data_IF_691010377973
#
_entry.id   IF_691010377973
#
_cell.length_a   1.000
_cell.length_b   1.000
_cell.length_c   1.000
_cell.angle_alpha   90.00
_cell.angle_beta   90.00
_cell.angle_gamma   90.00
#
_symmetry.space_group_name_H-M   'P 1'
#
loop_
_entity.id
_entity.type
_entity.pdbx_description
1 polymer ?
#
# COMPACT_ATOMS: atom_id res chain seq x y z
N UNK A 1 -19.95 3.93 27.72
CA UNK A 1 -18.29 4.18 26.68
C UNK A 1 -18.06 4.63 25.69
N UNK A 2 -16.98 5.58 25.59
CA UNK A 2 -17.19 6.27 24.49
C UNK A 2 -16.62 5.41 23.09
N UNK A 3 -17.45 5.97 22.06
CA UNK A 3 -17.36 5.67 20.60
C UNK A 3 -16.43 6.41 19.54
N UNK A 4 -15.89 5.62 18.93
CA UNK A 4 -14.82 6.00 18.06
C UNK A 4 -14.97 5.04 16.46
N UNK A 5 -15.02 6.03 15.92
CA UNK A 5 -15.57 5.58 14.47
C UNK A 5 -14.27 6.65 12.98
N UNK A 6 -13.32 5.20 12.68
CA UNK A 6 -12.10 5.67 11.81
C UNK A 6 -13.07 5.72 10.25
N UNK A 7 -12.72 6.47 9.70
CA UNK A 7 -12.46 6.20 7.85
C UNK A 7 -10.92 6.17 7.10
N UNK A 8 -10.42 5.22 6.57
CA UNK A 8 -9.25 5.26 6.03
C UNK A 8 -9.51 5.38 4.17
N UNK A 9 -8.82 6.64 3.62
CA UNK A 9 -8.46 6.73 2.54
C UNK A 9 -7.13 6.27 2.66
N UNK A 10 -7.13 6.33 1.01
CA UNK A 10 -5.21 6.04 0.36
C UNK A 10 -4.63 4.19 0.23
N UNK A 11 -3.33 4.72 0.74
CA UNK A 11 -2.24 3.14 0.71
C UNK A 11 -2.35 2.44 1.85
N UNK A 12 -1.55 1.47 1.55
CA UNK A 12 -1.24 0.11 3.09
C UNK A 12 -1.02 1.28 4.48
N UNK A 13 0.33 2.09 4.17
CA UNK A 13 0.64 2.77 5.04
C UNK A 13 -0.33 3.84 6.12
N UNK A 14 -1.41 4.03 5.13
CA UNK A 14 -2.54 4.82 6.16
C UNK A 14 -3.64 3.77 6.63
N UNK A 15 -3.27 2.76 6.04
CA UNK A 15 -4.17 1.57 6.80
C UNK A 15 -3.63 0.91 7.62
N UNK A 16 -2.21 0.63 7.91
CA UNK A 16 -1.59 0.99 9.24
C UNK A 16 -1.68 1.37 10.26
N UNK A 17 -1.60 3.03 9.76
CA UNK A 17 -1.49 3.63 10.71
C UNK A 17 -2.86 4.01 11.52
N UNK A 18 -3.93 3.73 10.51
CA UNK A 18 -4.87 3.91 10.57
C UNK A 18 -5.84 2.69 11.94
N UNK A 19 -4.99 1.34 11.87
CA UNK A 19 -5.27 0.73 13.05
C UNK A 19 -4.64 0.93 14.33
N UNK A 20 -2.72 1.04 14.05
CA UNK A 20 -2.37 1.50 14.84
C UNK A 20 -2.89 3.22 15.97
N UNK A 21 -3.47 3.77 15.29
CA UNK A 21 -4.34 4.77 16.49
C UNK A 21 -6.08 4.25 16.51
N UNK A 22 -6.06 3.03 16.08
CA UNK A 22 -7.73 2.37 16.51
C UNK A 22 -6.94 1.49 17.94
N UNK A 23 -5.58 1.02 18.14
CA UNK A 23 -5.07 0.41 19.33
C UNK A 23 -4.81 1.83 20.49
N UNK A 24 -4.59 2.68 20.25
CA UNK A 24 -4.58 3.74 21.12
C UNK A 24 -5.82 4.23 21.32
N UNK A 25 -6.79 4.14 20.99
CA UNK A 25 -8.47 4.63 21.01
C UNK A 25 -8.69 3.58 21.89
N UNK A 26 -8.50 2.28 21.33
CA UNK A 26 -8.54 0.56 22.50
C UNK A 26 -7.99 0.88 23.92
N UNK A 27 -6.87 1.67 23.56
CA UNK A 27 -6.06 1.14 25.63
C UNK A 27 -6.37 2.25 26.10
N UNK A 28 -7.27 2.93 25.45
CA UNK A 28 -8.10 4.33 26.22
C UNK A 28 -9.60 4.04 26.67
N UNK A 29 -10.05 2.86 26.40
CA UNK A 29 -11.41 2.63 26.43
C UNK A 29 -12.40 3.26 25.63
N UNK A 30 -11.86 3.32 24.53
CA UNK A 30 -13.03 3.67 23.17
C UNK A 30 -13.54 2.20 22.74
N UNK A 31 -14.83 2.47 22.50
CA UNK A 31 -15.21 1.08 21.28
C UNK A 31 -14.94 1.56 20.06
N UNK A 32 -14.50 0.44 18.99
CA UNK A 32 -14.25 0.64 17.69
C UNK A 32 -15.37 0.46 16.92
N UNK A 33 -16.18 1.55 16.53
CA UNK A 33 -17.47 1.43 15.59
C UNK A 33 -17.12 1.55 14.36
N UNK A 34 -18.58 1.31 13.56
CA UNK A 34 -18.32 1.91 11.83
C UNK A 34 -18.68 2.90 11.58
N UNK A 35 -18.10 2.99 10.60
CA UNK A 35 -18.20 4.19 9.76
C UNK A 35 -19.65 5.02 9.54
N UNK A 36 -20.66 4.24 9.46
CA UNK A 36 -22.33 4.73 9.83
C UNK A 36 -22.70 5.16 11.14
N UNK A 37 -22.20 4.15 12.28
CA UNK A 37 -22.45 4.47 13.54
C UNK A 37 -22.52 5.85 14.41
N UNK A 38 -23.12 5.73 14.83
CA UNK A 38 -23.22 7.30 15.91
C UNK A 38 -22.20 6.93 16.62
N UNK A 39 -21.19 7.99 16.98
CA UNK A 39 -20.30 8.00 17.88
C UNK A 39 -19.43 9.54 18.31
N UNK A 40 -18.76 9.57 19.37
CA UNK A 40 -18.13 10.58 20.00
C UNK A 40 -16.96 11.32 19.40
N UNK A 41 -16.45 10.51 18.52
CA UNK A 41 -15.24 10.82 17.83
C UNK A 41 -15.23 10.37 16.54
N UNK A 42 -15.10 11.40 15.28
CA UNK A 42 -14.92 10.27 14.34
C UNK A 42 -13.08 10.85 13.58
N UNK A 43 -12.42 9.92 13.01
CA UNK A 43 -11.25 9.80 12.41
C UNK A 43 -11.04 9.64 11.34
N UNK A 44 -10.74 10.96 10.51
CA UNK A 44 -10.61 10.50 8.96
C UNK A 44 -9.27 10.74 8.86
N UNK A 45 -8.57 9.43 8.48
CA UNK A 45 -7.52 9.34 7.87
C UNK A 45 -6.96 9.45 6.11
N UNK A 46 -6.89 11.11 5.86
CA UNK A 46 -6.77 11.24 3.98
C UNK A 46 -5.51 11.12 3.53
N UNK A 47 -5.83 10.74 1.94
CA UNK A 47 -5.16 10.68 0.99
C UNK A 47 -5.42 11.58 0.09
N UNK A 48 -3.56 12.11 -0.08
CA UNK A 48 -3.82 13.22 -1.14
C UNK A 48 -3.28 12.97 -2.94
N UNK A 49 -3.09 11.67 -2.78
CA UNK A 49 -2.62 11.29 -4.38
C UNK A 49 -3.61 11.45 -5.55
N UNK A 50 -4.50 11.32 -5.08
CA UNK A 50 -5.36 12.26 -6.29
C UNK A 50 -6.35 12.81 -5.65
N UNK A 51 -6.90 13.57 -6.66
CA UNK A 51 -8.10 14.95 -6.85
C UNK A 51 -9.38 14.31 -5.85
N UNK A 52 -9.99 13.20 -6.33
CA UNK A 52 -10.76 12.11 -5.78
C UNK A 52 -10.63 11.56 -4.46
N UNK A 53 -9.29 11.03 -4.08
CA UNK A 53 -9.45 11.06 -2.55
C UNK A 53 -9.52 12.71 -1.72
N UNK A 54 -9.40 13.51 -2.50
CA UNK A 54 -9.27 14.55 -1.44
C UNK A 54 -10.78 15.18 -1.38
N UNK A 55 -11.71 14.81 -2.45
CA UNK A 55 -13.19 15.27 -2.22
C UNK A 55 -13.91 14.23 -1.47
N UNK A 56 -13.51 12.63 -1.90
CA UNK A 56 -14.12 11.91 -1.14
C UNK A 56 -13.75 12.11 0.56
N UNK A 57 -12.61 12.83 1.05
CA UNK A 57 -12.28 13.03 2.41
C UNK A 57 -13.03 14.34 3.03
N UNK A 58 -13.35 14.95 2.30
CA UNK A 58 -14.28 16.02 2.18
C UNK A 58 -15.85 15.79 2.62
N UNK A 59 -15.99 14.91 1.36
CA UNK A 59 -17.87 14.56 1.57
C UNK A 59 -18.05 13.39 3.01
N UNK A 60 -16.39 12.67 3.26
CA UNK A 60 -17.04 11.89 4.64
C UNK A 60 -16.78 12.79 5.91
N UNK A 61 -16.22 14.40 5.71
CA UNK A 61 -16.16 15.48 7.08
C UNK A 61 -17.18 15.92 6.83
N UNK A 62 -18.25 16.49 5.98
CA UNK A 62 -19.69 16.58 6.15
C UNK A 62 -20.87 15.60 6.43
N UNK A 63 -20.10 14.30 6.34
CA UNK A 63 -20.65 13.06 6.55
C UNK A 63 -21.16 12.89 8.52
N UNK A 64 -19.92 12.86 8.94
CA UNK A 64 -19.84 12.38 10.25
C UNK A 64 -20.72 13.45 10.78
N UNK A 65 -20.83 14.74 10.64
CA UNK A 65 -20.92 15.89 11.21
C UNK A 65 -22.46 16.02 11.56
N UNK A 66 -23.34 15.11 10.22
CA UNK A 66 -24.24 14.62 10.11
C UNK A 66 -24.96 13.42 10.97
N UNK A 67 -24.07 13.24 11.42
CA UNK A 67 -24.51 11.70 12.02
C UNK A 67 -24.31 12.35 13.54
N UNK A 68 -23.51 12.75 13.96
CA UNK A 68 -23.61 13.69 15.35
C UNK A 68 -22.66 14.80 15.19
N UNK A 69 -23.98 16.27 15.76
CA UNK A 69 -23.25 17.37 15.69
C UNK A 69 -22.42 17.82 16.61
N UNK A 70 -22.14 16.96 17.87
CA UNK A 70 -21.50 17.30 18.91
C UNK A 70 -19.86 16.13 19.32
N UNK A 71 -20.04 15.25 18.31
CA UNK A 71 -19.02 14.54 17.71
C UNK A 71 -17.78 15.49 17.44
N UNK A 72 -16.59 14.70 18.49
CA UNK A 72 -15.47 15.49 17.63
C UNK A 72 -14.81 15.28 16.29
N UNK A 73 -14.06 15.80 15.17
CA UNK A 73 -13.58 15.33 14.05
C UNK A 73 -12.31 15.85 13.79
N UNK A 74 -11.52 14.38 13.95
CA UNK A 74 -10.54 14.75 13.49
C UNK A 74 -9.73 14.33 12.44
N UNK A 75 -8.91 15.11 11.36
CA UNK A 75 -8.49 14.90 10.38
C UNK A 75 -6.98 14.55 10.11
N UNK A 76 -6.71 13.53 9.56
CA UNK A 76 -5.05 13.47 9.89
C UNK A 76 -4.86 12.75 8.31
N UNK A 77 -3.39 12.83 8.22
CA UNK A 77 -3.06 12.16 7.13
C UNK A 77 -2.58 13.02 6.16
N UNK A 78 -2.72 12.61 4.71
CA UNK A 78 -1.19 13.22 3.72
C UNK A 78 -2.06 14.57 3.34
N UNK A 79 -3.48 14.24 3.13
CA UNK A 79 -4.51 15.67 2.77
C UNK A 79 -4.54 16.91 4.05
N UNK A 80 -4.30 16.29 4.89
CA UNK A 80 -4.21 17.62 5.96
C UNK A 80 -2.62 18.14 6.19
N UNK A 81 -1.58 17.53 5.79
CA UNK A 81 -0.41 17.99 5.76
C UNK A 81 -0.24 19.07 4.81
N UNK A 82 -0.66 18.70 3.25
CA UNK A 82 0.13 19.35 2.28
C UNK A 82 -0.84 20.53 2.30
N UNK A 83 -2.22 20.29 2.55
CA UNK A 83 -3.30 21.24 2.57
C UNK A 83 -3.90 21.69 3.83
N UNK A 84 -3.43 22.09 5.10
CA UNK A 84 -3.77 22.38 6.22
C UNK A 84 -4.71 23.47 6.62
N UNK A 85 -4.81 24.64 5.82
CA UNK A 85 -5.33 25.64 5.95
C UNK A 85 -6.76 25.31 5.30
N UNK A 86 -6.87 24.31 3.66
CA UNK A 86 -8.37 24.11 3.81
C UNK A 86 -9.21 23.49 4.36
N UNK A 87 -8.27 22.50 5.16
CA UNK A 87 -8.96 22.00 6.13
C UNK A 87 -9.39 22.51 7.39
N UNK A 88 -8.55 23.49 7.91
CA UNK A 88 -8.86 24.55 8.50
C UNK A 88 -9.91 25.57 8.68
N UNK A 89 -10.15 25.43 7.32
CA UNK A 89 -11.63 26.31 6.71
C UNK A 89 -12.43 25.84 7.07
N UNK A 90 -12.79 24.42 6.85
CA UNK A 90 -13.52 23.03 7.45
C UNK A 90 -14.05 23.77 8.53
N UNK A 91 -15.37 24.52 8.76
CA UNK A 91 -15.66 25.08 10.55
C UNK A 91 -15.76 23.57 11.48
N UNK A 92 -16.80 22.66 10.51
CA UNK A 92 -17.09 20.97 11.51
C UNK A 92 -15.68 20.39 12.24
N UNK A 93 -14.10 21.22 12.19
CA UNK A 93 -13.12 20.26 11.68
C UNK A 93 -12.39 20.73 13.35
N UNK A 94 -12.79 19.91 13.82
CA UNK A 94 -12.19 20.25 15.89
C UNK A 94 -10.55 19.43 15.35
N UNK A 95 -9.74 18.78 15.40
CA UNK A 95 -8.22 18.12 15.87
C UNK A 95 -7.99 18.14 14.13
N UNK A 96 -6.79 18.80 13.37
CA UNK A 96 -6.22 18.63 12.37
C UNK A 96 -4.60 18.31 12.86
N UNK A 97 -4.15 16.70 12.19
CA UNK A 97 -2.83 16.20 12.38
C UNK A 97 -2.16 15.93 10.91
N UNK A 98 -1.21 16.28 10.83
CA UNK A 98 -0.31 16.25 9.60
C UNK A 98 0.16 14.56 9.24
N UNK A 99 0.85 13.90 9.16
CA UNK A 99 1.90 13.05 9.37
C UNK A 99 2.47 12.45 9.62
N UNK A 100 2.88 13.57 11.27
CA UNK A 100 3.67 13.15 12.36
C UNK A 100 2.86 13.41 13.72
N UNK A 101 3.21 13.08 14.61
CA UNK A 101 2.46 13.24 15.88
C UNK A 101 1.01 12.60 16.38
N UNK A 102 1.31 11.50 15.36
CA UNK A 102 -0.46 10.77 15.44
C UNK A 102 -0.66 10.48 16.85
N UNK A 103 0.35 9.77 17.17
CA UNK A 103 0.07 9.11 18.62
C UNK A 103 -0.41 10.09 19.60
N UNK A 104 -0.46 11.21 19.39
CA UNK A 104 -1.13 12.30 20.37
C UNK A 104 -2.79 12.53 19.85
N UNK A 105 -3.23 11.62 19.03
CA UNK A 105 -4.74 11.67 18.66
C UNK A 105 -5.46 11.71 19.57
N UNK A 106 -5.77 10.67 20.63
CA UNK A 106 -6.13 10.46 21.88
C UNK A 106 -6.51 11.36 22.61
N UNK A 107 -5.18 11.67 22.88
CA UNK A 107 -4.73 12.86 24.45
C UNK A 107 -6.16 14.27 23.17
N UNK A 108 -5.76 14.95 21.80
CA UNK A 108 -5.63 16.10 21.51
C UNK A 108 -7.58 15.89 21.20
N UNK A 109 -7.96 14.65 21.00
CA UNK A 109 -9.38 14.43 20.78
C UNK A 109 -9.80 14.92 22.12
N UNK A 110 -9.79 14.16 23.26
CA UNK A 110 -10.31 14.64 24.33
C UNK A 110 -9.87 15.85 24.94
N UNK A 111 -8.90 16.57 25.23
CA UNK A 111 -8.61 18.07 25.06
C UNK A 111 -9.82 18.86 24.53
N UNK A 112 -10.15 18.36 23.12
CA UNK A 112 -11.10 19.08 22.45
C UNK A 112 -12.34 19.13 22.41
N UNK A 113 -12.55 18.05 23.31
CA UNK A 113 -14.01 18.12 24.00
C UNK A 113 -14.34 18.24 25.14
N UNK A 114 -13.50 18.65 25.88
CA UNK A 114 -12.73 19.06 27.49
C UNK A 114 -13.11 20.58 27.00
N UNK A 115 -12.19 21.25 26.10
CA UNK A 115 -12.03 22.74 26.09
C UNK A 115 -12.75 23.40 25.22
N UNK A 116 -13.51 22.93 24.27
CA UNK A 116 -14.16 23.39 22.99
C UNK A 116 -12.79 24.05 22.24
N UNK A 117 -11.80 23.90 22.67
CA UNK A 117 -10.75 24.72 21.36
C UNK A 117 -10.57 23.65 19.85
N UNK A 118 -10.08 24.21 19.07
CA UNK A 118 -9.56 23.66 18.03
C UNK A 118 -7.85 23.39 18.06
N UNK A 119 -7.81 21.86 17.53
CA UNK A 119 -5.76 21.80 17.21
C UNK A 119 -5.71 21.49 16.10
N UNK A 120 -5.01 22.47 15.65
CA UNK A 120 -3.85 22.62 14.12
C UNK A 120 -2.33 22.27 14.83
N UNK A 121 -2.19 20.99 14.39
CA UNK A 121 -0.67 20.62 15.11
C UNK A 121 0.15 19.65 13.78
N UNK A 122 -0.26 20.53 12.62
CA UNK A 122 0.68 19.96 11.47
C UNK A 122 1.75 20.48 11.64
N UNK A 123 3.07 19.84 11.45
CA UNK A 123 4.62 20.54 11.74
C UNK A 123 5.27 20.41 9.95
N UNK A 124 6.44 21.19 10.35
CA UNK A 124 7.09 20.76 8.92
C UNK A 124 7.80 18.94 8.63
N UNK A 125 8.02 18.99 7.99
CA UNK A 125 8.66 17.72 7.93
C UNK A 125 10.17 18.03 7.55
N UNK A 126 11.25 18.03 8.45
CA UNK A 126 12.73 18.28 8.30
C UNK A 126 12.92 16.77 8.49
N UNK A 127 14.46 16.45 8.03
CA UNK A 127 15.50 15.66 8.49
C UNK A 127 15.59 15.11 9.88
N UNK A 128 15.22 15.78 10.81
CA UNK A 128 15.36 15.84 12.49
C UNK A 128 14.19 15.27 12.70
N UNK A 129 13.62 15.28 12.25
CA UNK A 129 12.49 14.75 12.73
C UNK A 129 12.42 13.14 12.34
N UNK A 130 11.94 12.76 14.08
CA UNK A 130 12.04 11.15 14.22
C UNK A 130 11.24 10.57 13.28
N UNK A 131 11.22 8.52 12.74
CA UNK A 131 10.14 8.09 12.68
C UNK A 131 9.29 7.71 13.59
N UNK A 132 7.64 8.39 12.82
CA UNK A 132 6.46 8.42 13.34
C UNK A 132 6.20 7.12 14.29
N UNK A 133 6.54 6.98 15.53
CA UNK A 133 6.55 5.44 15.57
C UNK A 133 5.26 4.96 16.48
N UNK A 134 4.54 4.39 15.68
CA UNK A 134 2.99 3.37 15.60
C UNK A 134 3.34 2.16 15.40
N UNK A 135 3.28 1.15 17.04
CA UNK A 135 3.09 -0.31 16.92
C UNK A 135 1.85 -0.84 16.65
N UNK A 136 1.63 -2.24 16.14
CA UNK A 136 0.02 -2.18 16.06
C UNK A 136 0.71 -3.85 16.81
N UNK A 137 -0.71 -4.41 17.84
CA UNK A 137 -0.05 -5.45 18.48
C UNK A 137 -1.56 -6.59 17.80
N UNK A 138 -2.54 -5.96 17.20
CA UNK A 138 -3.42 -6.39 16.47
C UNK A 138 -4.18 -6.26 15.01
N UNK A 139 -4.47 -6.72 14.24
CA UNK A 139 -4.52 -6.26 12.84
C UNK A 139 -6.47 -6.74 12.64
N UNK A 140 -7.53 -5.73 11.98
CA UNK A 140 -8.71 -6.75 11.40
C UNK A 140 -8.61 -7.86 11.05
N UNK A 141 -7.46 -7.88 10.00
CA UNK A 141 -6.86 -8.88 9.03
C UNK A 141 -6.47 -9.91 10.16
N UNK A 142 -6.55 -10.77 10.62
CA UNK A 142 -6.12 -12.46 11.79
C UNK A 142 -5.37 -13.05 10.58
N UNK A 143 -5.03 -12.63 9.62
CA UNK A 143 -3.90 -13.97 8.80
C UNK A 143 -2.79 -13.00 7.96
N UNK A 144 -2.88 -12.05 7.90
CA UNK A 144 -2.02 -10.91 7.17
C UNK A 144 -1.42 -9.44 7.70
N UNK A 145 -0.66 -9.15 8.66
CA UNK A 145 -0.31 -8.23 9.17
C UNK A 145 0.65 -7.14 8.06
N UNK A 146 0.23 -5.90 8.32
CA UNK A 146 1.25 -4.77 7.55
C UNK A 146 2.47 -4.35 8.73
N UNK A 147 3.98 -4.29 8.35
CA UNK A 147 4.18 -3.48 8.90
C UNK A 147 5.26 -2.61 8.23
N UNK A 148 5.36 -1.08 8.55
CA UNK A 148 5.38 0.17 8.12
C UNK A 148 7.05 0.18 8.72
N UNK A 149 7.87 -0.04 7.83
CA UNK A 149 9.12 -0.26 8.25
C UNK A 149 10.16 1.22 7.80
N UNK A 150 9.48 2.18 6.81
CA UNK A 150 10.06 2.94 6.18
C UNK A 150 9.10 4.48 5.81
N UNK A 151 9.19 5.17 5.81
CA UNK A 151 8.43 6.22 5.84
C UNK A 151 9.54 7.57 4.85
N UNK A 152 8.76 8.71 4.06
CA UNK A 152 9.47 9.45 3.36
C UNK A 152 10.02 9.20 2.15
N UNK A 153 9.89 10.38 1.13
CA UNK A 153 10.50 9.48 -0.24
C UNK A 153 11.50 11.13 -0.87
N UNK A 154 12.85 10.51 -0.78
CA UNK A 154 13.36 11.65 -1.59
C UNK A 154 13.66 11.48 -3.37
N UNK A 155 12.79 10.83 -4.15
CA UNK A 155 12.79 10.93 -5.66
C UNK A 155 12.01 12.05 -6.64
N UNK A 156 11.38 12.85 -5.48
CA UNK A 156 10.58 13.85 -6.17
C UNK A 156 10.13 13.71 -7.84
N UNK A 157 9.74 12.63 -8.12
CA UNK A 157 9.05 11.99 -9.09
C UNK A 157 7.76 13.54 -9.60
N UNK A 158 8.14 13.90 -10.79
CA UNK A 158 7.49 15.66 -11.56
C UNK A 158 6.21 15.19 -10.92
N UNK A 159 5.31 14.06 -10.88
CA UNK A 159 3.71 13.73 -10.59
C UNK A 159 3.68 13.71 -9.02
N UNK A 160 4.80 13.45 -8.22
CA UNK A 160 4.36 12.63 -7.35
C UNK A 160 4.31 14.05 -5.91
N UNK A 161 3.34 13.89 -4.99
CA UNK A 161 2.94 14.67 -4.16
C UNK A 161 3.74 14.57 -2.85
N UNK A 162 3.83 12.80 -2.84
CA UNK A 162 4.50 12.15 -1.45
C UNK A 162 5.73 12.67 -0.73
N UNK A 163 7.16 13.12 -1.54
CA UNK A 163 7.80 14.09 -0.90
C UNK A 163 7.56 15.19 0.03
N UNK A 164 6.16 15.98 -0.38
CA UNK A 164 6.04 17.17 0.24
C UNK A 164 4.56 16.83 1.79
N UNK A 165 4.32 15.41 1.26
CA UNK A 165 3.31 14.89 2.28
C UNK A 165 4.08 14.17 3.32
N UNK A 166 5.05 13.36 2.92
CA UNK A 166 5.73 12.79 3.95
C UNK A 166 6.64 13.16 4.39
N UNK A 167 7.60 13.88 3.50
CA UNK A 167 9.35 14.51 3.82
C UNK A 167 10.15 13.46 3.58
N UNK A 168 11.27 13.78 3.79
CA UNK A 168 12.72 12.71 3.42
C UNK A 168 12.45 11.47 4.45
N UNK A 169 13.50 10.93 3.24
CA UNK A 169 13.52 9.19 3.56
C UNK A 169 14.01 9.15 5.28
N UNK A 170 12.73 8.16 6.02
CA UNK A 170 13.74 7.80 7.49
C UNK A 170 12.62 6.28 7.58
N UNK A 171 14.03 5.52 7.83
CA UNK A 171 14.03 4.27 8.33
C UNK A 171 13.87 3.82 10.01
N UNK A 172 12.85 3.14 10.28
CA UNK A 172 12.45 2.23 11.21
C UNK A 172 13.48 1.74 11.57
N UNK A 173 14.39 1.44 13.19
CA UNK A 173 14.67 0.42 13.77
C UNK A 173 14.93 -0.89 13.42
N UNK A 174 15.60 -1.91 12.68
CA UNK A 174 15.34 -3.05 12.36
C UNK A 174 14.82 -3.54 13.63
N UNK A 175 15.76 -3.50 15.37
CA UNK A 175 14.73 -4.00 16.35
C UNK A 175 13.56 -3.93 16.77
N UNK A 176 12.95 -2.71 16.52
CA UNK A 176 11.62 -2.38 16.36
C UNK A 176 10.42 -2.98 15.76
N UNK A 177 11.25 -3.07 14.43
CA UNK A 177 10.84 -3.93 12.92
C UNK A 177 10.01 -5.48 13.71
N UNK A 178 11.48 -6.21 14.27
CA UNK A 178 11.64 -7.30 14.66
C UNK A 178 10.57 -7.75 15.47
N UNK A 179 11.05 -6.76 16.65
CA UNK A 179 10.00 -7.20 18.16
C UNK A 179 8.55 -7.03 17.40
N UNK A 180 7.94 -5.88 16.67
CA UNK A 180 6.82 -5.91 15.83
C UNK A 180 6.13 -7.28 15.36
N UNK A 181 6.67 -7.77 14.16
CA UNK A 181 6.80 -9.12 13.86
C UNK A 181 6.64 -10.06 14.78
N UNK A 182 7.38 -10.54 15.57
CA UNK A 182 7.57 -11.60 16.69
C UNK A 182 5.70 -11.44 17.51
N UNK A 183 6.01 -10.35 18.08
CA UNK A 183 4.12 -9.92 18.73
C UNK A 183 3.12 -10.56 17.57
N UNK A 184 3.48 -9.78 16.61
CA UNK A 184 2.12 -10.35 15.61
C UNK A 184 2.45 -11.83 15.29
N UNK A 185 3.26 -12.42 14.89
CA UNK A 185 3.35 -13.53 14.40
C UNK A 185 3.17 -14.53 15.90
N UNK A 186 3.71 -14.67 16.87
CA UNK A 186 3.04 -15.15 18.17
C UNK A 186 1.15 -14.72 18.34
N UNK A 187 1.10 -14.00 18.00
CA UNK A 187 -0.67 -13.40 17.90
C UNK A 187 -1.29 -14.26 16.78
N UNK A 188 -0.85 -15.14 15.68
CA UNK A 188 -1.37 -15.99 15.04
C UNK A 188 -1.20 -15.99 13.63
N UNK A 189 -0.49 -13.95 13.39
CA UNK A 189 -0.62 -13.79 11.60
C UNK A 189 0.65 -14.70 10.77
N UNK A 190 0.15 -14.90 9.60
CA UNK A 190 0.76 -15.93 8.84
C UNK A 190 1.94 -15.07 8.08
N UNK A 191 1.47 -13.95 8.19
CA UNK A 191 1.85 -13.49 6.74
C UNK A 191 2.47 -12.17 7.00
N UNK A 192 3.10 -11.74 6.86
CA UNK A 192 4.26 -10.11 6.90
C UNK A 192 4.40 -9.77 5.67
N UNK A 193 3.44 -7.98 5.20
CA UNK A 193 3.30 -7.57 4.36
C UNK A 193 4.49 -6.14 4.64
N UNK A 194 6.03 -6.44 4.15
CA UNK A 194 6.61 -4.85 4.52
C UNK A 194 6.13 -4.09 3.80
N UNK A 195 5.99 -2.93 4.50
CA UNK A 195 5.15 -1.53 3.79
C UNK A 195 6.31 -0.57 4.04
N UNK A 196 5.75 0.65 3.17
CA UNK A 196 6.60 2.02 3.86
C UNK A 196 6.09 2.49 2.54
N UNK A 197 6.23 3.70 1.96
CA UNK A 197 6.61 4.60 1.27
C UNK A 197 7.01 4.54 -0.18
N UNK A 198 8.93 4.32 0.24
CA UNK A 198 9.72 3.73 -0.76
C UNK A 198 10.69 2.59 0.19
N UNK A 199 10.35 1.93 -0.02
CA UNK A 199 10.78 0.48 0.85
C UNK A 199 12.38 0.24 0.45
N UNK A 200 12.55 0.80 -1.05
CA UNK A 200 14.08 0.17 -1.22
C UNK A 200 15.11 1.39 -1.02
N UNK A 201 14.23 2.34 -0.32
CA UNK A 201 15.09 3.26 0.21
C UNK A 201 15.52 2.97 2.06
N UNK A 202 15.05 1.60 2.72
CA UNK A 202 15.28 1.52 3.61
C UNK A 202 16.99 1.51 3.77
N UNK A 203 17.14 2.38 4.93
CA UNK A 203 18.45 2.16 5.91
C UNK A 203 19.49 3.78 5.00
N UNK A 204 18.90 4.33 4.01
CA UNK A 204 19.43 5.32 3.34
C UNK A 204 19.91 6.24 4.55
N UNK A 205 18.82 6.90 5.60
CA UNK A 205 19.48 7.28 6.51
C UNK A 205 20.08 6.97 7.70
N UNK A 206 19.84 5.69 8.02
CA UNK A 206 20.89 5.19 9.16
C UNK A 206 21.92 5.14 9.30
N UNK A 207 22.94 5.61 8.73
CA UNK A 207 24.59 6.20 8.60
C UNK A 207 25.25 4.82 8.90
N UNK A 208 24.57 3.93 8.65
CA UNK A 208 25.38 2.36 8.28
C UNK A 208 25.08 1.14 7.25
N UNK A 209 25.85 0.30 7.11
CA UNK A 209 24.88 -0.58 5.67
C UNK A 209 24.14 -1.30 6.05
N UNK A 210 22.80 -1.40 7.19
CA UNK A 210 21.72 -1.99 7.26
C UNK A 210 20.71 -0.95 5.62
N UNK A 211 20.46 -2.20 4.83
CA UNK A 211 19.50 -2.29 3.74
C UNK A 211 18.53 -3.13 4.20
N UNK A 212 17.34 -3.27 3.24
CA UNK A 212 15.82 -3.90 3.24
C UNK A 212 16.43 -5.29 2.99
N UNK A 213 17.11 -5.16 2.56
CA UNK A 213 17.47 -6.77 2.81
C UNK A 213 18.07 -7.69 3.91
N UNK A 214 18.43 -6.82 4.88
CA UNK A 214 18.90 -6.95 6.22
C UNK A 214 17.50 -7.17 7.11
N UNK A 215 16.90 -6.65 6.81
CA UNK A 215 15.68 -6.63 7.64
C UNK A 215 15.03 -7.58 7.06
N UNK A 216 14.57 -7.90 5.93
CA UNK A 216 13.93 -9.41 5.24
C UNK A 216 14.89 -10.50 6.12
N UNK A 217 15.93 -10.56 5.95
CA UNK A 217 16.48 -11.84 6.46
C UNK A 217 16.45 -11.73 8.20
N UNK A 218 16.68 -11.00 8.53
CA UNK A 218 16.13 -10.95 9.84
C UNK A 218 14.73 -11.61 10.26
N UNK A 219 13.76 -10.71 9.48
CA UNK A 219 11.99 -11.03 9.97
C UNK A 219 12.16 -12.95 9.34
N UNK A 220 13.23 -13.54 8.56
CA UNK A 220 12.96 -14.76 8.09
C UNK A 220 13.51 -16.10 9.07
N UNK A 221 13.87 -15.48 10.50
CA UNK A 221 14.47 -15.94 11.66
C UNK A 221 13.56 -16.15 12.44
N UNK A 222 11.89 -15.53 12.23
CA UNK A 222 11.02 -15.83 12.99
C UNK A 222 10.18 -16.85 12.71
N UNK A 223 10.21 -17.89 13.69
CA UNK A 223 10.04 -19.33 13.97
C UNK A 223 8.22 -19.46 13.39
N UNK A 224 7.14 -18.59 14.09
CA UNK A 224 5.70 -18.42 13.94
C UNK A 224 5.21 -18.18 12.82
N UNK A 225 6.31 -17.16 11.81
CA UNK A 225 6.18 -16.71 11.04
C UNK A 225 6.01 -17.79 9.32
N UNK A 226 5.27 -17.56 8.02
CA UNK A 226 5.15 -18.79 6.81
C UNK A 226 5.67 -17.43 6.05
N UNK A 227 4.62 -16.51 6.18
CA UNK A 227 5.25 -15.88 4.67
C UNK A 227 6.14 -14.35 5.16
N UNK A 228 6.98 -13.97 4.20
CA UNK A 228 7.51 -12.65 4.17
C UNK A 228 6.92 -11.87 2.44
N UNK A 229 5.80 -11.10 2.35
CA UNK A 229 5.07 -10.23 1.38
C UNK A 229 6.08 -8.72 1.25
N UNK A 230 6.81 -8.26 -0.01
CA UNK A 230 6.92 -7.04 -0.03
C UNK A 230 6.25 -6.47 -1.14
N UNK A 231 6.00 -5.11 -0.18
CA UNK A 231 5.08 -3.83 -1.11
C UNK A 231 6.11 -3.27 -2.04
N UNK A 232 5.29 -2.67 -2.42
CA UNK A 232 5.96 -1.67 -3.84
C UNK A 232 7.63 -1.51 -3.93
N UNK A 233 8.31 -1.86 -4.80
CA UNK A 233 9.92 -1.89 -4.76
C UNK A 233 10.00 -1.12 -6.32
N UNK A 234 11.39 -0.32 -6.10
CA UNK A 234 11.52 -0.07 -7.68
C UNK A 234 13.20 -0.81 -8.46
N UNK A 235 12.94 -0.56 -10.02
CA UNK A 235 14.21 -1.13 -10.44
C UNK A 235 15.07 -1.19 -9.78
N UNK A 236 15.35 -0.15 -9.37
CA UNK A 236 16.97 0.40 -8.75
C UNK A 236 17.60 -0.21 -7.94
N UNK A 237 17.16 -1.21 -6.64
CA UNK A 237 17.49 -2.20 -5.39
C UNK A 237 17.38 -3.08 -6.14
N UNK A 238 17.46 -3.78 -7.38
CA UNK A 238 17.19 -4.95 -8.01
C UNK A 238 19.09 -4.96 -8.41
N UNK A 239 19.53 -6.27 -7.75
CA UNK A 239 21.05 -6.43 -7.96
C UNK A 239 20.98 -7.90 -7.67
N UNK A 240 21.84 -8.50 -8.58
CA UNK A 240 22.77 -9.41 -8.70
C UNK A 240 22.16 -10.39 -6.99
N UNK A 241 23.57 -9.74 -5.84
CA UNK A 241 23.23 -10.11 -5.20
C UNK A 241 22.06 -9.99 -3.63
N UNK A 242 21.23 -8.82 -3.88
CA UNK A 242 20.06 -9.01 -3.20
C UNK A 242 18.93 -10.07 -3.93
N UNK A 243 19.24 -10.32 -4.96
CA UNK A 243 17.88 -11.31 -5.35
C UNK A 243 19.01 -12.67 -5.31
N UNK A 244 19.87 -12.99 -4.74
CA UNK A 244 20.43 -14.57 -4.52
C UNK A 244 20.28 -14.33 -3.04
N UNK A 245 20.37 -13.34 -2.09
CA UNK A 245 20.27 -13.10 -0.72
C UNK A 245 18.88 -13.58 -0.07
N UNK A 246 17.53 -12.60 -1.41
CA UNK A 246 16.38 -12.75 -0.91
C UNK A 246 16.02 -14.07 -1.39
N UNK A 247 16.15 -15.07 -2.15
CA UNK A 247 15.82 -16.14 -2.83
C UNK A 247 16.46 -17.53 -1.45
N UNK A 248 17.55 -16.89 -0.43
CA UNK A 248 17.98 -17.47 0.60
C UNK A 248 16.93 -17.83 1.48
N UNK A 249 16.27 -16.50 1.71
CA UNK A 249 14.92 -16.45 2.84
C UNK A 249 13.57 -17.00 2.86
N UNK A 250 13.84 -18.48 2.86
CA UNK A 250 12.31 -19.37 2.09
C UNK A 250 10.94 -18.83 2.47
N UNK A 251 10.93 -17.91 3.32
CA UNK A 251 9.66 -17.45 3.86
C UNK A 251 9.35 -16.14 2.43
N UNK A 252 10.16 -15.59 1.59
CA UNK A 252 9.60 -14.51 0.77
C UNK A 252 8.71 -15.00 0.16
N UNK A 253 7.91 -14.17 -0.17
CA UNK A 253 6.78 -14.64 -1.40
C UNK A 253 7.67 -14.43 -2.73
N UNK A 254 6.94 -14.53 -3.54
CA UNK A 254 7.12 -15.17 -4.97
C UNK A 254 6.82 -13.73 -5.85
N UNK A 255 6.57 -12.86 -5.61
CA UNK A 255 6.19 -11.69 -6.01
C UNK A 255 6.45 -10.15 -5.95
N UNK A 256 6.95 -9.53 -7.32
CA UNK A 256 7.27 -8.40 -7.24
C UNK A 256 6.94 -7.14 -7.86
N UNK A 257 5.96 -6.16 -6.82
CA UNK A 257 5.70 -5.01 -7.43
C UNK A 257 6.60 -4.57 -7.79
N UNK A 258 6.70 -4.23 -9.18
CA UNK A 258 8.17 -3.94 -9.49
C UNK A 258 7.65 -2.06 -10.52
N UNK A 259 7.68 -1.26 -9.55
CA UNK A 259 6.78 -0.16 -10.54
C UNK A 259 7.12 0.48 -11.35
N UNK A 260 6.51 0.95 -12.49
CA UNK A 260 6.91 0.91 -13.85
C UNK A 260 6.58 2.31 -14.16
N UNK A 261 5.59 2.78 -14.14
CA UNK A 261 4.75 4.01 -14.30
C UNK A 261 4.63 4.27 -15.95
N UNK A 262 6.01 4.58 -16.58
CA UNK A 262 5.39 4.32 -17.96
C UNK A 262 6.35 3.32 -19.12
N UNK A 263 5.96 2.99 -19.94
CA UNK A 263 6.91 1.91 -20.87
C UNK A 263 7.75 2.38 -21.78
N UNK A 264 7.73 4.24 -21.91
CA UNK A 264 8.36 4.92 -22.64
C UNK A 264 8.94 5.80 -22.12
N UNK A 265 10.25 5.36 -22.72
CA UNK A 265 11.81 6.45 -22.49
C UNK A 265 11.71 8.13 -21.92
N UNK A 266 10.73 8.49 -22.50
CA UNK A 266 10.12 9.59 -23.16
C UNK A 266 9.75 10.09 -21.91
N UNK A 267 8.79 9.58 -21.63
CA UNK A 267 7.66 9.93 -20.37
C UNK A 267 8.31 9.28 -19.53
N UNK A 268 9.44 8.52 -19.26
CA UNK A 268 10.21 8.54 -17.50
C UNK A 268 10.56 9.07 -17.61
N UNK A 269 11.57 9.69 -18.31
CA UNK A 269 12.22 11.40 -18.32
C UNK A 269 11.62 11.96 -17.63
N UNK A 270 10.48 12.58 -18.35
CA UNK A 270 9.38 13.70 -18.25
C UNK A 270 9.10 13.50 -16.54
N UNK A 271 8.91 11.83 -16.21
CA UNK A 271 8.65 11.72 -15.07
C UNK A 271 9.81 11.83 -13.63
N UNK A 272 10.53 12.16 -14.45
CA UNK A 272 12.17 12.34 -13.45
C UNK A 272 12.66 10.88 -13.09
N UNK A 273 12.04 9.89 -13.73
CA UNK A 273 12.32 8.22 -13.32
C UNK A 273 13.93 8.09 -13.39
N UNK A 274 14.67 7.05 -12.67
CA UNK A 274 15.85 7.13 -12.63
C UNK A 274 16.22 6.00 -13.19
N UNK A 275 15.54 5.44 -13.89
CA UNK A 275 15.74 4.28 -15.35
C UNK A 275 15.12 4.51 -16.41
N UNK A 276 15.26 3.27 -17.18
CA UNK A 276 14.71 3.79 -18.70
C UNK A 276 14.39 2.15 -18.80
N UNK A 277 13.75 2.18 -19.98
CA UNK A 277 12.85 0.92 -20.01
C UNK A 277 13.76 -0.12 -20.19
N UNK A 278 15.27 -0.15 -21.07
CA UNK A 278 15.91 -1.16 -20.92
C UNK A 278 16.92 -1.61 -19.35
N UNK A 279 16.74 -0.78 -18.71
CA UNK A 279 17.53 -0.94 -17.21
C UNK A 279 16.71 -1.93 -17.04
N UNK A 280 14.69 -1.13 -16.70
CA UNK A 280 13.93 -2.51 -15.96
C UNK A 280 13.62 -3.78 -16.77
N UNK A 281 14.20 -3.82 -18.40
CA UNK A 281 13.79 -5.08 -18.96
C UNK A 281 14.96 -5.91 -18.67
N UNK A 282 16.24 -5.78 -18.33
CA UNK A 282 17.64 -5.95 -17.63
C UNK A 282 16.84 -6.97 -16.15
N UNK A 283 16.64 -5.47 -15.47
CA UNK A 283 16.14 -6.30 -14.25
C UNK A 283 15.18 -7.35 -14.11
N UNK A 284 14.15 -7.23 -15.01
CA UNK A 284 12.97 -8.30 -14.56
C UNK A 284 13.63 -9.78 -15.31
N UNK A 285 14.89 -9.65 -16.12
CA UNK A 285 15.38 -11.08 -16.72
C UNK A 285 16.15 -11.41 -15.48
N UNK A 286 16.78 -10.52 -14.55
CA UNK A 286 17.25 -11.23 -13.73
C UNK A 286 16.19 -11.78 -12.55
N UNK A 287 15.32 -11.12 -12.21
CA UNK A 287 14.37 -11.53 -11.52
C UNK A 287 13.60 -12.58 -11.69
N UNK A 288 13.72 -12.86 -12.83
CA UNK A 288 12.71 -14.34 -13.94
C UNK A 288 14.02 -15.63 -13.86
N UNK A 289 15.31 -15.30 -14.06
CA UNK A 289 16.44 -16.41 -13.85
C UNK A 289 16.38 -16.81 -12.58
N UNK A 290 16.29 -15.63 -11.58
CA UNK A 290 16.58 -16.93 -9.93
C UNK A 290 15.36 -17.05 -9.19
N UNK A 291 13.99 -16.02 -9.68
CA UNK A 291 12.62 -17.15 -9.64
C UNK A 291 11.77 -17.26 -10.77
N UNK A 292 11.85 -18.60 -11.34
CA UNK A 292 11.19 -18.63 -12.52
C UNK A 292 9.75 -18.73 -12.24
N UNK A 293 9.20 -18.62 -11.03
CA UNK A 293 7.69 -18.63 -10.95
C UNK A 293 7.02 -17.63 -10.36
N UNK A 294 7.89 -16.30 -10.29
CA UNK A 294 7.54 -14.98 -10.11
C UNK A 294 6.35 -14.07 -10.84
N UNK A 295 5.63 -13.97 -9.97
CA UNK A 295 4.63 -12.63 -10.27
C UNK A 295 5.14 -11.37 -10.18
N UNK A 296 5.33 -10.90 -11.40
CA UNK A 296 5.11 -9.32 -11.09
C UNK A 296 4.00 -8.54 -11.70
N UNK A 297 3.58 -7.02 -10.66
CA UNK A 297 2.73 -6.69 -10.85
C UNK A 297 3.27 -5.31 -11.05
N UNK A 298 2.63 -4.46 -11.40
CA UNK A 298 3.35 -2.54 -11.71
C UNK A 298 1.91 -1.59 -11.71
N UNK A 299 2.31 -0.56 -11.45
CA UNK A 299 1.46 0.86 -11.44
C UNK A 299 2.03 1.23 -13.17
N UNK A 300 1.04 1.80 -13.57
CA UNK A 300 1.35 2.42 -14.86
C UNK A 300 0.15 3.76 -14.85
N UNK A 301 0.97 5.39 -15.28
CA UNK A 301 0.19 6.44 -15.34
C UNK A 301 0.10 6.65 -16.92
N UNK A 302 -1.65 6.67 -17.51
CA UNK A 302 -1.39 7.46 -18.73
C UNK A 302 -1.96 8.52 -19.12
N UNK A 303 -1.43 9.09 -20.08
CA UNK A 303 -2.07 10.57 -20.30
C UNK A 303 -1.27 11.43 -19.27
N UNK A 304 0.03 11.03 -19.09
CA UNK A 304 1.28 12.06 -18.31
C UNK A 304 0.80 13.18 -19.98
N UNK A 305 1.16 14.14 -19.12
CA UNK A 305 1.22 15.58 -19.89
C UNK A 305 2.66 15.42 -20.93
N UNK A 306 2.67 15.57 -21.94
CA UNK A 306 3.57 15.17 -22.72
C UNK A 306 3.55 13.87 -23.69
N UNK A 307 2.27 13.56 -23.25
CA UNK A 307 2.46 11.57 -23.57
C UNK A 307 1.67 12.10 -24.88
N UNK A 308 2.22 11.43 -26.37
CA UNK A 308 1.13 11.15 -27.16
C UNK A 308 1.06 9.64 -27.37
N UNK A 309 0.46 9.72 -29.03
CA UNK A 309 0.02 8.10 -29.45
C UNK A 309 0.80 7.20 -29.38
N UNK A 310 2.00 8.05 -30.11
CA UNK A 310 3.21 6.96 -30.20
C UNK A 310 4.07 6.72 -28.90
N UNK A 311 3.90 7.43 -27.86
CA UNK A 311 4.54 7.16 -26.73
C UNK A 311 3.50 6.16 -25.45
N UNK A 312 2.43 6.30 -26.21
CA UNK A 312 1.29 5.62 -25.30
C UNK A 312 1.24 4.09 -25.69
N UNK A 313 1.76 3.48 -27.44
CA UNK A 313 1.57 2.67 -27.96
C UNK A 313 3.39 2.14 -27.42
N UNK A 314 4.08 2.98 -27.11
CA UNK A 314 5.39 2.06 -27.00
C UNK A 314 5.14 1.52 -25.48
N UNK A 315 4.75 2.15 -24.56
CA UNK A 315 3.73 1.57 -23.46
C UNK A 315 2.91 0.20 -23.73
N UNK A 316 1.98 0.20 -24.42
CA UNK A 316 1.65 -1.20 -24.33
C UNK A 316 2.14 -2.09 -25.15
N UNK A 317 3.18 -2.23 -26.06
CA UNK A 317 4.21 -2.68 -26.12
C UNK A 317 5.48 -3.36 -24.93
N UNK A 318 5.86 -2.76 -24.55
CA UNK A 318 6.47 -2.69 -23.79
C UNK A 318 5.54 -3.56 -22.37
N UNK A 319 4.75 -3.50 -22.06
CA UNK A 319 4.25 -4.10 -20.82
C UNK A 319 3.66 -5.59 -21.67
N UNK A 320 3.68 -5.59 -23.07
CA UNK A 320 3.33 -6.92 -23.46
C UNK A 320 4.92 -7.82 -23.26
N UNK A 321 5.70 -6.88 -23.58
CA UNK A 321 7.15 -7.91 -23.61
C UNK A 321 7.42 -7.96 -22.10
N UNK A 322 7.33 -7.26 -21.40
CA UNK A 322 7.53 -7.77 -19.85
C UNK A 322 6.48 -9.13 -19.36
N UNK A 323 5.65 -9.00 -19.70
CA UNK A 323 4.54 -10.21 -19.14
C UNK A 323 3.84 -10.12 -17.72
N UNK A 324 3.20 -8.71 -17.41
CA UNK A 324 3.02 -8.54 -16.12
C UNK A 324 2.29 -9.47 -15.28
N UNK A 325 1.57 -10.33 -14.50
CA UNK A 325 0.65 -11.06 -14.27
C UNK A 325 -0.50 -10.11 -13.63
N UNK A 326 0.14 -9.11 -13.44
CA UNK A 326 -1.35 -7.69 -13.00
C UNK A 326 -0.81 -6.36 -13.57
N UNK A 327 -1.56 -5.47 -13.84
CA UNK A 327 -1.21 -4.07 -14.00
C UNK A 327 -2.06 -2.86 -13.29
N UNK A 328 -1.94 -2.34 -12.90
CA UNK A 328 -2.76 -1.51 -11.76
C UNK A 328 -2.77 -0.06 -12.93
N UNK A 329 -4.05 0.55 -13.34
CA UNK A 329 -3.82 1.22 -14.22
C UNK A 329 -4.08 2.88 -13.70
N UNK A 330 -3.54 3.85 -13.65
CA UNK A 330 -4.04 5.34 -12.87
C UNK A 330 -3.96 6.29 -14.50
N UNK A 331 -5.00 6.94 -14.33
CA UNK A 331 -4.89 8.25 -14.87
C UNK A 331 -4.24 9.38 -14.30
N UNK A 332 -3.42 10.22 -14.86
CA UNK A 332 -2.53 10.94 -14.77
C UNK A 332 -3.79 11.80 -13.77
N UNK A 333 -3.28 12.58 -12.76
CA UNK A 333 -4.03 13.50 -11.88
C UNK A 333 -3.35 14.72 -11.36
N UNK A 334 -3.72 15.51 -11.73
CA UNK A 334 -2.96 17.12 -12.18
C UNK A 334 -3.36 17.36 -10.55
N UNK A 335 -1.86 17.88 -9.27
CA UNK A 335 -1.80 17.81 -8.27
C UNK A 335 -0.67 19.30 -8.63
N UNK A 336 -1.47 19.96 -7.08
CA UNK A 336 -0.82 21.68 -6.80
C UNK A 336 0.34 21.02 -6.04
N UNK A 337 1.41 21.77 -6.46
CA UNK A 337 2.74 21.93 -5.74
C UNK A 337 3.82 20.90 -5.98
N UNK A 338 3.26 20.25 -7.59
CA UNK A 338 4.03 19.09 -8.50
C UNK A 338 4.53 19.65 -9.56
N UNK A 339 6.14 19.42 -9.87
CA UNK A 339 5.96 20.03 -11.38
C UNK A 339 5.22 19.91 -12.75
N UNK A 340 4.98 18.68 -12.64
CA UNK A 340 3.78 18.14 -13.81
C UNK A 340 2.68 19.16 -13.62
N UNK A 341 2.35 19.73 -12.38
CA UNK A 341 1.17 20.67 -12.79
C UNK A 341 1.04 21.72 -13.42
N UNK A 342 2.28 22.29 -13.78
CA UNK A 342 2.68 23.85 -14.24
C UNK A 342 3.19 22.91 -16.17
N UNK A 343 3.11 21.89 -16.24
CA UNK A 343 3.49 21.45 -17.75
C UNK A 343 2.14 21.54 -18.74
N UNK A 344 2.62 22.41 -20.07
CA UNK A 344 1.84 23.00 -20.59
C UNK A 344 1.03 22.27 -21.44
N UNK A 345 1.41 20.76 -21.81
CA UNK A 345 1.39 19.47 -22.76
C UNK A 345 0.17 18.88 -22.19
N UNK A 346 -0.53 19.46 -21.32
CA UNK A 346 -1.56 18.58 -20.71
C UNK A 346 -2.45 17.46 -21.73
N UNK A 347 -2.50 16.19 -21.40
CA UNK A 347 -3.11 15.71 -21.95
C UNK A 347 -5.07 15.98 -21.61
N UNK A 348 -5.73 15.13 -22.40
CA UNK A 348 -7.27 15.81 -22.77
C UNK A 348 -8.34 14.36 -21.86
N UNK A 349 -8.83 14.66 -21.27
CA UNK A 349 -9.52 14.18 -20.20
C UNK A 349 -10.00 12.90 -20.84
N UNK A 350 -10.51 12.90 -22.14
CA UNK A 350 -11.33 11.79 -23.04
C UNK A 350 -10.05 10.95 -23.51
N UNK A 351 -8.93 11.74 -23.97
CA UNK A 351 -8.04 10.52 -24.38
C UNK A 351 -7.33 9.77 -23.10
N UNK A 352 -7.23 10.66 -21.80
CA UNK A 352 -6.86 9.90 -20.78
C UNK A 352 -7.94 8.73 -20.19
N UNK A 353 -9.25 8.69 -20.71
CA UNK A 353 -10.17 7.89 -20.77
C UNK A 353 -10.26 6.76 -21.88
N UNK A 354 -9.81 7.15 -22.66
CA UNK A 354 -9.44 5.73 -23.64
C UNK A 354 -7.99 5.33 -23.32
N UNK A 355 -7.27 5.86 -23.45
CA UNK A 355 -6.07 4.96 -23.02
C UNK A 355 -5.84 4.08 -21.93
N UNK A 356 -6.60 4.79 -20.86
CA UNK A 356 -6.99 3.85 -19.51
C UNK A 356 -7.56 2.92 -20.09
N UNK A 357 -8.52 2.63 -20.81
CA UNK A 357 -9.54 1.48 -21.10
C UNK A 357 -8.68 0.38 -21.87
N UNK A 358 -8.13 1.01 -22.48
CA UNK A 358 -7.33 0.23 -23.68
C UNK A 358 -6.42 -0.59 -22.58
N UNK A 359 -5.20 0.28 -21.99
CA UNK A 359 -4.40 -1.04 -21.26
C UNK A 359 -5.18 -1.37 -20.06
N UNK A 360 -6.37 -1.35 -19.32
CA UNK A 360 -7.44 -2.25 -18.60
C UNK A 360 -7.39 -3.52 -18.95
N UNK A 361 -8.11 -3.47 -20.47
CA UNK A 361 -8.54 -4.31 -21.09
C UNK A 361 -7.19 -5.16 -21.71
N UNK A 362 -6.26 -5.21 -22.11
CA UNK A 362 -5.03 -5.67 -21.98
C UNK A 362 -4.32 -6.23 -21.24
N UNK A 363 -4.51 -5.35 -19.72
CA UNK A 363 -4.14 -6.01 -18.44
C UNK A 363 -5.06 -7.24 -18.02
N UNK A 364 -5.89 -7.00 -18.51
CA UNK A 364 -7.16 -8.64 -18.06
C UNK A 364 -6.51 -9.24 -19.12
N UNK A 365 -6.57 -9.27 -19.82
CA UNK A 365 -6.04 -10.27 -21.26
C UNK A 365 -5.09 -11.04 -20.61
N UNK A 366 -3.73 -10.52 -20.01
CA UNK A 366 -2.46 -10.64 -19.71
C UNK A 366 -2.63 -11.27 -18.60
N UNK A 367 -3.24 -10.39 -17.77
CA UNK A 367 -3.89 -11.32 -16.16
C UNK A 367 -4.56 -13.15 -16.63
N UNK A 368 -5.43 -12.74 -17.80
CA UNK A 368 -6.18 -14.18 -18.06
C UNK A 368 -4.91 -15.49 -18.59
N UNK A 369 -4.13 -14.65 -18.98
CA UNK A 369 -3.36 -15.88 -19.84
C UNK A 369 -2.05 -16.51 -18.40
N UNK A 370 -1.83 -15.54 -17.84
CA UNK A 370 -0.89 -15.69 -16.64
C UNK A 370 -1.88 -17.02 -15.88
N UNK A 371 -3.02 -16.49 -15.46
CA UNK A 371 -3.64 -17.90 -14.64
C UNK A 371 -3.38 -18.59 -15.38
N UNK A 372 -4.26 -19.00 -16.56
CA UNK A 372 -4.15 -20.33 -16.99
C UNK A 372 -2.96 -20.80 -17.00
N UNK A 373 -1.59 -20.40 -17.07
CA UNK A 373 -0.42 -20.75 -16.82
C UNK A 373 -0.32 -21.32 -15.74
N UNK A 374 -0.90 -20.53 -14.85
CA UNK A 374 -0.77 -21.14 -13.33
C UNK A 374 -1.59 -22.24 -13.08
N UNK A 375 -2.85 -22.45 -13.77
CA UNK A 375 -4.06 -23.83 -13.34
C UNK A 375 -3.34 -25.10 -13.01
N UNK A 376 -2.40 -25.65 -14.15
CA UNK A 376 -1.70 -26.71 -13.86
C UNK A 376 -0.73 -27.38 -12.75
N UNK A 377 -0.28 -26.02 -11.94
CA UNK A 377 0.46 -25.57 -10.89
C UNK A 377 -0.23 -26.23 -9.58
N UNK A 378 0.64 -26.68 -8.69
CA UNK A 378 0.38 -26.77 -7.05
C UNK A 378 0.73 -25.54 -6.40
N UNK A 379 -0.71 -25.01 -5.77
CA UNK A 379 -0.06 -23.53 -4.82
C UNK A 379 -0.24 -24.03 -3.64
N UNK A 380 0.69 -22.67 -2.71
CA UNK A 380 0.69 -23.31 -1.49
C UNK A 380 -0.46 -21.55 -1.20
N UNK A 381 -1.89 -21.76 -0.80
CA UNK A 381 -2.49 -20.75 -0.52
C UNK A 381 -2.62 -20.48 1.18
N UNK A 382 -2.67 -19.34 1.48
CA UNK A 382 -3.17 -18.51 2.77
C UNK A 382 -4.34 -18.39 2.71
N UNK A 383 -5.54 -19.07 3.31
CA UNK A 383 -6.71 -18.53 3.35
C UNK A 383 -6.99 -17.64 4.14
N UNK A 384 -8.07 -16.90 3.73
CA UNK A 384 -8.51 -15.11 4.84
C UNK A 384 -9.87 -15.63 5.16
N UNK A 385 -10.70 -15.38 4.03
CA UNK A 385 -12.07 -14.65 3.96
C UNK A 385 -12.83 -15.80 3.73
N UNK A 386 -14.27 -16.06 4.26
CA UNK A 386 -15.24 -16.34 3.87
C UNK A 386 -15.95 -15.67 3.22
N UNK A 387 -16.28 -15.87 2.00
CA UNK A 387 -17.45 -15.36 0.95
C UNK A 387 -18.67 -16.11 0.70
N UNK A 388 -19.68 -15.40 1.17
CA UNK A 388 -21.30 -15.70 0.85
C UNK A 388 -21.68 -17.59 1.70
N UNK A 389 -20.62 -17.64 2.70
CA UNK A 389 -20.61 -18.49 3.24
C UNK A 389 -20.33 -20.07 2.92
N UNK A 390 -19.82 -20.01 1.34
CA UNK A 390 -19.88 -21.06 0.90
C UNK A 390 -18.15 -21.30 0.05
N UNK A 391 -17.45 -19.95 -0.03
CA UNK A 391 -16.46 -20.28 -0.92
C UNK A 391 -15.48 -19.58 0.23
N UNK A 392 -14.48 -20.06 0.83
CA UNK A 392 -12.98 -19.58 1.09
C UNK A 392 -12.21 -19.21 0.26
N UNK A 393 -11.42 -17.97 0.46
CA UNK A 393 -11.00 -16.97 -0.24
C UNK A 393 -9.67 -16.87 0.22
N UNK A 394 -8.32 -16.60 -0.41
CA UNK A 394 -6.82 -16.19 0.06
C UNK A 394 -5.74 -15.60 -0.99
N UNK A 395 -4.46 -16.00 -0.69
CA UNK A 395 -3.73 -15.48 -1.58
C UNK A 395 -2.89 -16.84 -1.81
N UNK A 396 -1.91 -16.78 -2.65
CA UNK A 396 -0.81 -17.67 -3.15
C UNK A 396 0.42 -17.45 -3.24
N UNK A 397 1.74 -18.06 -3.17
CA UNK A 397 2.65 -17.16 -2.63
C UNK A 397 3.38 -15.90 -3.71
N UNK A 398 2.70 -16.21 -4.71
CA UNK A 398 3.16 -15.55 -6.20
C UNK A 398 2.08 -14.64 -6.24
N UNK A 399 0.96 -14.10 -4.89
CA UNK A 399 -0.21 -12.96 -4.92
C UNK A 399 -1.35 -13.56 -5.62
N UNK A 400 -1.65 -14.55 -6.41
CA UNK A 400 -2.76 -15.11 -7.07
C UNK A 400 -3.94 -15.50 -6.28
N UNK A 401 -5.13 -14.78 -6.57
CA UNK A 401 -5.93 -15.02 -5.60
C UNK A 401 -7.20 -16.36 -5.62
N UNK A 402 -7.04 -17.14 -4.73
CA UNK A 402 -7.60 -18.52 -4.71
C UNK A 402 -8.53 -18.48 -4.43
N UNK A 403 -9.68 -19.25 -4.53
CA UNK A 403 -10.94 -19.76 -3.97
C UNK A 403 -11.24 -21.34 -3.73
N UNK A 404 -11.40 -21.69 -2.84
CA UNK A 404 -11.66 -23.15 -2.66
C UNK A 404 -13.25 -22.97 -2.03
N UNK A 405 -14.03 -24.47 -1.89
CA UNK A 405 -15.17 -24.58 -1.16
C UNK A 405 -14.59 -24.67 0.30
N UNK A 406 -15.46 -23.91 1.09
CA UNK A 406 -15.66 -23.22 2.58
C UNK A 406 -15.21 -24.67 3.15
N UNK A 407 -14.22 -24.59 4.22
CA UNK A 407 -13.69 -25.64 5.29
C UNK A 407 -13.06 -24.80 5.87
N UNK A 408 -13.92 -24.43 7.66
CA UNK A 408 -13.22 -24.24 8.73
C UNK A 408 -11.94 -24.01 9.29
N UNK A 409 -11.47 -25.51 8.72
CA UNK A 409 -9.95 -25.74 9.17
C UNK A 409 -9.34 -25.24 8.17
N UNK A 410 -9.49 -24.78 7.35
CA UNK A 410 -8.50 -24.13 6.32
C UNK A 410 -8.29 -22.40 6.69
N UNK A 411 -9.49 -21.91 7.32
CA UNK A 411 -9.25 -20.81 7.63
C UNK A 411 -8.37 -20.14 8.38
N UNK A 412 -7.21 -19.04 8.30
CA UNK A 412 -5.64 -18.64 8.86
C UNK A 412 -4.92 -19.55 8.70
N UNK A 413 -4.97 -20.89 7.94
CA UNK A 413 -4.03 -21.62 7.45
C UNK A 413 -3.78 -21.77 6.28
N UNK A 414 -2.49 -22.19 6.25
CA UNK A 414 -1.58 -22.62 4.60
C UNK A 414 -1.54 -23.91 4.47
N UNK A 415 -2.57 -23.77 3.07
CA UNK A 415 -3.26 -25.36 2.43
C UNK A 415 -2.53 -25.07 0.78
N UNK A 416 -2.09 -26.35 1.13
CA UNK A 416 -1.21 -27.04 -0.55
C UNK A 416 -3.42 -27.38 -1.28
N UNK A 417 -3.45 -26.48 -2.77
CA UNK A 417 -4.45 -26.61 -3.72
C UNK A 417 -4.32 -27.04 -5.26
N UNK A 418 -4.84 -27.12 -5.51
CA UNK A 418 -4.69 -27.68 -6.94
C UNK A 418 -5.86 -26.83 -7.66
N UNK A 419 -5.69 -26.33 -8.59
CA UNK A 419 -6.55 -24.93 -9.85
C UNK A 419 -7.29 -26.06 -10.47
N UNK A 420 -8.81 -25.76 -10.58
CA UNK A 420 -9.71 -26.68 -11.37
C UNK A 420 -9.86 -25.30 -12.88
N UNK A 421 -10.19 -24.40 -12.42
CA UNK A 421 -10.90 -23.31 -13.48
C UNK A 421 -10.23 -21.70 -13.11
N UNK A 422 -10.25 -21.28 -14.03
CA UNK A 422 -9.93 -19.50 -14.27
C UNK A 422 -11.46 -19.02 -13.89
N UNK A 423 -12.07 -18.17 -12.92
CA UNK A 423 -12.94 -17.40 -12.82
C UNK A 423 -12.70 -15.84 -12.30
N UNK A 424 -13.00 -15.59 -13.34
CA UNK A 424 -12.74 -13.58 -13.33
C UNK A 424 -10.92 -13.45 -13.28
N UNK A 425 -10.42 -12.82 -12.51
CA UNK A 425 -9.15 -12.65 -11.99
C UNK A 425 -8.52 -14.18 -10.66
N UNK A 426 -9.28 -14.48 -10.82
CA UNK A 426 -8.87 -15.70 -9.45
C UNK A 426 -8.80 -17.23 -10.38
N UNK A 427 -7.97 -18.26 -9.38
CA UNK A 427 -7.96 -19.42 -9.42
C UNK A 427 -9.25 -20.24 -8.71
N UNK A 428 -10.27 -20.90 -9.14
CA UNK A 428 -10.65 -21.94 -8.13
C UNK A 428 -9.70 -23.17 -8.11
N UNK A 429 -10.34 -23.94 -6.81
CA UNK A 429 -9.48 -24.90 -6.89
C UNK A 429 -10.03 -25.71 -5.69
N UNK A 430 -9.28 -27.03 -5.48
CA UNK A 430 -9.46 -27.63 -4.21
C UNK A 430 -8.49 -27.77 -3.19
N UNK A 431 -8.96 -28.26 -2.10
CA UNK A 431 -7.30 -28.15 -1.19
C UNK A 431 -7.22 -29.63 -0.95
N UNK A 432 -5.66 -29.66 -0.77
CA UNK A 432 -5.77 -31.38 -1.34
C UNK A 432 -4.74 -31.75 0.30
N UNK A 433 -4.21 -30.59 0.88
CA UNK A 433 -3.53 -30.74 1.92
C UNK A 433 -3.31 -29.79 2.45
N UNK A 434 -3.47 -29.33 4.51
CA UNK A 434 -3.34 -28.19 4.97
C UNK A 434 -1.92 -29.03 5.19
N UNK A 435 -1.05 -27.49 5.37
CA UNK A 435 0.62 -27.70 5.91
C UNK A 435 0.69 -27.42 7.25
N UNK A 436 1.25 -28.73 8.12
CA UNK A 436 1.01 -28.99 9.67
C UNK A 436 2.57 -28.00 9.65
#
# INVERSE_FOLDING_TARGET
MNKVSFLTLGCKVNQYETEAMQELFKKRGYEICNENDICDVYVINTCTVTNLSDRKSRQFISRAKKLNKDAILAVVGCYSQVAPDEISAIEDVDVIIGTKNRARIVELCEESKKSNLKFNIVSELTKDCGFDVLSIENQESKTRAYIKIQEGCNMFCTYCIIPYARGPIKSRPIDDIYEEAVKLANNGYKEVIITGIHVGSYGLDLGNDTRLIDVIEKLSTIENLDRIRLSSIEAGIISKDFLIRLKNCKKVCEHFHLSLQSGCDKILKLMNRRYTTDMYRKKVRMIKEIFPNVALTTDIIVGFPGENDEDFQETLNFVKEIGFSKIHVFKYSKRKGTPAFDFKEQVDGNVKKFRSNELILLAKDMTTEFLKKELSEKHEVLFEENINGNRLVGYTRNYIRFSAPYNEDMKNKVVYCNGISVEGEEIFGLASKIKI
#
